data_IF_788959139609
#
_entry.id   IF_788959139609
#
_cell.length_a   1.000
_cell.length_b   1.000
_cell.length_c   1.000
_cell.angle_alpha   90.00
_cell.angle_beta   90.00
_cell.angle_gamma   90.00
#
_symmetry.space_group_name_H-M   'P 1'
#
loop_
_entity.id
_entity.type
_entity.pdbx_description
1 polymer ?
#
# COMPACT_ATOMS: atom_id res chain seq x y z
N UNK A 1 -14.26 -52.28 11.86
CA UNK A 1 -14.58 -51.15 10.33
C UNK A 1 -15.13 -49.93 11.30
N UNK A 2 -13.59 -49.43 11.64
CA UNK A 2 -13.89 -48.32 12.74
C UNK A 2 -14.33 -47.01 11.93
N UNK A 3 -15.64 -46.18 11.58
CA UNK A 3 -15.71 -44.80 11.31
C UNK A 3 -14.40 -44.52 12.00
N UNK A 4 -13.42 -43.33 11.40
CA UNK A 4 -13.07 -42.28 12.01
C UNK A 4 -13.61 -41.10 11.73
N UNK A 5 -14.33 -40.65 13.24
CA UNK A 5 -14.75 -39.24 12.99
C UNK A 5 -13.63 -38.16 12.42
N UNK A 6 -14.13 -37.45 11.26
CA UNK A 6 -13.12 -36.20 10.62
C UNK A 6 -13.81 -35.02 12.13
N UNK A 7 -12.55 -34.74 12.76
CA UNK A 7 -13.19 -33.36 13.56
C UNK A 7 -13.31 -32.23 12.60
N UNK A 8 -13.76 -31.66 12.81
CA UNK A 8 -14.37 -30.19 11.91
C UNK A 8 -13.71 -29.07 13.09
N UNK A 9 -11.87 -29.21 13.26
CA UNK A 9 -11.52 -28.15 13.79
C UNK A 9 -12.10 -26.52 12.93
N UNK A 10 -13.35 -26.51 13.76
CA UNK A 10 -12.97 -24.83 12.97
C UNK A 10 -12.46 -24.15 14.25
N UNK A 11 -11.01 -23.62 13.89
CA UNK A 11 -10.90 -22.93 14.74
C UNK A 11 -11.05 -21.69 15.07
N UNK A 12 -11.27 -21.31 16.63
CA UNK A 12 -12.44 -20.15 16.61
C UNK A 12 -12.11 -18.28 15.93
N UNK A 13 -12.88 -18.19 15.01
CA UNK A 13 -12.06 -16.55 14.59
C UNK A 13 -12.68 -15.57 16.04
N UNK A 14 -11.05 -15.17 16.50
CA UNK A 14 -11.55 -14.60 17.52
C UNK A 14 -10.22 -13.32 16.87
N UNK A 15 -10.35 -12.53 15.68
CA UNK A 15 -9.59 -11.59 15.29
C UNK A 15 -9.53 -10.38 15.78
N UNK A 16 -9.10 -10.58 17.15
CA UNK A 16 -8.55 -9.39 17.49
C UNK A 16 -8.02 -8.15 16.29
N UNK A 17 -8.54 -7.13 16.27
CA UNK A 17 -8.52 -6.23 14.93
C UNK A 17 -6.97 -5.95 14.53
N UNK A 18 -6.51 -6.02 13.33
CA UNK A 18 -5.43 -6.15 13.15
C UNK A 18 -4.97 -4.72 13.80
N UNK A 19 -3.39 -4.15 13.74
CA UNK A 19 -2.62 -3.10 14.35
C UNK A 19 -2.80 -2.31 12.87
N UNK A 20 -2.06 -1.31 13.13
CA UNK A 20 -1.78 -0.26 11.65
C UNK A 20 -0.11 -0.80 11.17
N UNK A 21 1.14 -1.17 12.00
CA UNK A 21 2.46 -2.22 11.34
C UNK A 21 1.34 -3.01 10.93
N UNK A 22 0.41 -4.03 11.28
CA UNK A 22 0.04 -4.99 10.75
C UNK A 22 -0.29 -5.41 9.12
N UNK A 23 -1.14 -3.92 9.01
CA UNK A 23 -1.77 -3.28 7.77
C UNK A 23 -0.69 -2.62 6.70
N UNK A 24 0.26 -2.88 7.60
CA UNK A 24 1.77 -1.87 6.53
C UNK A 24 2.55 -2.63 5.82
N UNK A 25 2.57 -4.32 6.55
CA UNK A 25 3.27 -5.46 6.05
C UNK A 25 2.35 -5.26 4.34
N UNK A 26 3.61 -5.64 3.37
CA UNK A 26 3.32 -6.06 2.29
C UNK A 26 3.01 -7.48 1.65
N UNK A 27 1.94 -7.18 0.98
CA UNK A 27 1.04 -8.91 0.24
C UNK A 27 2.18 -9.36 -0.34
N UNK A 28 1.96 -10.24 -0.92
CA UNK A 28 2.26 -11.31 -1.94
C UNK A 28 1.86 -10.92 -2.94
N UNK A 29 2.48 -10.60 -4.25
CA UNK A 29 1.76 -10.53 -6.06
C UNK A 29 1.83 -8.77 -5.78
N UNK A 30 2.83 -8.36 -5.42
CA UNK A 30 2.35 -6.87 -5.60
C UNK A 30 4.20 -6.51 -5.36
N UNK A 31 4.49 -5.62 -6.32
CA UNK A 31 3.85 -4.45 -6.71
C UNK A 31 3.13 -4.93 -8.06
N UNK A 32 2.46 -4.95 -8.65
CA UNK A 32 1.41 -5.51 -9.79
C UNK A 32 0.66 -4.07 -10.82
N UNK A 33 1.54 -4.22 -11.96
CA UNK A 33 1.38 -3.19 -13.56
C UNK A 33 -0.29 -3.62 -14.05
N UNK A 34 -1.16 -2.47 -14.33
CA UNK A 34 -2.28 -2.73 -14.57
C UNK A 34 -2.72 -2.12 -16.19
N UNK A 35 -3.12 -2.46 -16.90
CA UNK A 35 -3.61 -1.16 -17.94
C UNK A 35 -4.52 -0.21 -17.59
N UNK A 36 -4.26 0.92 -17.68
CA UNK A 36 -5.36 2.12 -17.05
C UNK A 36 -6.60 1.95 -17.92
N UNK A 37 -7.58 2.09 -17.21
CA UNK A 37 -9.46 2.42 -17.47
C UNK A 37 -10.40 3.38 -16.83
N UNK A 38 -10.78 3.57 -17.50
CA UNK A 38 -11.51 5.13 -17.45
C UNK A 38 -12.54 4.75 -15.88
N UNK A 39 -12.55 3.32 -15.71
CA UNK A 39 -13.42 2.56 -14.97
C UNK A 39 -12.59 3.01 -13.22
N UNK A 40 -11.68 3.41 -13.43
CA UNK A 40 -10.42 3.29 -11.86
C UNK A 40 -10.95 4.26 -11.49
N UNK A 41 -11.43 4.14 -9.64
CA UNK A 41 -11.91 4.96 -9.09
C UNK A 41 -10.41 6.31 -9.19
N UNK A 42 -9.45 6.15 -9.10
CA UNK A 42 -7.82 6.85 -9.50
C UNK A 42 -8.23 7.96 -11.01
N UNK A 43 -9.02 7.31 -11.86
CA UNK A 43 -9.19 7.85 -13.23
C UNK A 43 -8.59 9.31 -13.82
N UNK A 44 -9.16 10.30 -12.95
CA UNK A 44 -9.01 11.88 -13.07
C UNK A 44 -7.63 12.23 -12.54
N UNK A 45 -6.93 11.51 -11.59
CA UNK A 45 -5.90 11.75 -10.90
C UNK A 45 -4.79 11.18 -12.14
N UNK A 46 -4.83 9.93 -12.20
CA UNK A 46 -3.86 9.46 -12.78
C UNK A 46 -3.78 9.84 -14.51
N UNK A 47 -5.31 10.21 -14.98
CA UNK A 47 -4.99 11.08 -16.14
C UNK A 47 -4.57 12.19 -16.02
N UNK A 48 -5.33 13.12 -15.00
CA UNK A 48 -4.09 14.56 -15.03
C UNK A 48 -2.56 14.04 -15.11
N UNK A 49 -2.25 13.11 -14.79
CA UNK A 49 -0.74 12.79 -14.63
C UNK A 49 -0.19 12.71 -15.96
N UNK A 50 -1.20 12.66 -17.30
CA UNK A 50 -0.85 11.81 -18.32
C UNK A 50 -0.95 11.02 -18.97
N UNK A 51 -1.27 10.05 -18.08
CA UNK A 51 -1.99 8.70 -18.53
C UNK A 51 -3.04 8.33 -19.35
N UNK A 52 -2.82 7.61 -20.66
CA UNK A 52 -4.12 7.44 -21.34
C UNK A 52 -4.81 5.83 -20.96
N UNK A 53 -5.46 5.49 -21.51
CA UNK A 53 -6.91 4.52 -21.29
C UNK A 53 -5.54 3.65 -22.17
N UNK A 54 -5.41 1.91 -21.59
CA UNK A 54 -4.17 1.06 -22.12
C UNK A 54 -2.70 1.26 -21.40
N UNK A 55 -2.81 2.65 -20.85
CA UNK A 55 -0.93 2.68 -20.04
C UNK A 55 -0.77 2.48 -19.34
N UNK A 56 0.54 1.82 -18.63
CA UNK A 56 0.65 0.56 -17.72
C UNK A 56 0.71 1.91 -16.32
N UNK A 57 -0.23 1.06 -15.61
CA UNK A 57 -0.10 2.27 -13.92
C UNK A 57 0.19 1.01 -13.53
N UNK A 58 0.84 1.27 -11.82
CA UNK A 58 1.34 0.37 -10.98
C UNK A 58 0.38 0.49 -9.83
N UNK A 59 0.11 -0.60 -9.16
CA UNK A 59 -0.53 -0.65 -7.87
C UNK A 59 0.73 -1.55 -7.43
N UNK A 60 1.38 -0.85 -6.15
CA UNK A 60 2.21 -0.75 -5.25
C UNK A 60 2.11 -0.92 -3.84
N UNK A 61 3.23 -1.92 -3.00
CA UNK A 61 2.99 -2.57 -1.84
C UNK A 61 3.28 -1.41 -0.93
N UNK A 62 2.78 -1.52 0.64
CA UNK A 62 2.80 -0.18 1.62
C UNK A 62 4.32 0.41 1.65
N UNK A 63 5.73 -1.08 1.93
CA UNK A 63 6.61 -0.22 2.15
C UNK A 63 7.21 0.47 0.85
N UNK A 64 7.01 0.49 -0.58
CA UNK A 64 7.45 1.54 -1.34
C UNK A 64 6.38 2.77 -1.20
N UNK A 65 5.85 3.15 -0.43
CA UNK A 65 5.12 4.47 -0.43
C UNK A 65 5.77 4.99 1.30
N UNK A 66 6.01 4.07 1.56
CA UNK A 66 6.42 4.46 3.18
C UNK A 66 8.20 4.51 3.02
N UNK A 67 8.62 3.88 2.19
CA UNK A 67 10.28 4.15 1.94
C UNK A 67 10.41 5.83 1.34
N UNK A 68 9.56 5.69 0.40
CA UNK A 68 9.65 7.23 0.26
C UNK A 68 9.24 8.81 0.91
N UNK A 69 8.23 8.07 2.40
CA UNK A 69 7.67 8.68 2.48
C UNK A 69 9.36 9.41 4.02
N UNK A 70 9.78 8.16 4.29
CA UNK A 70 10.75 8.52 5.10
C UNK A 70 12.12 9.43 4.21
N UNK A 71 12.00 9.54 3.25
CA UNK A 71 13.20 10.62 2.61
C UNK A 71 12.98 11.81 2.31
N UNK A 72 11.51 12.36 2.82
CA UNK A 72 11.11 13.64 2.73
C UNK A 72 11.51 14.49 4.39
N UNK A 73 12.95 15.09 4.08
CA UNK A 73 13.87 15.85 4.99
C UNK A 73 12.39 16.73 6.45
N UNK A 74 12.90 16.60 7.36
CA UNK A 74 12.00 17.50 8.18
C UNK A 74 12.01 19.39 7.24
N UNK A 75 11.01 19.68 7.64
CA UNK A 75 10.29 20.94 6.97
C UNK A 75 10.58 21.12 5.63
N UNK A 76 10.16 19.79 4.80
CA UNK A 76 9.89 19.77 3.50
C UNK A 76 8.68 18.91 3.37
N UNK A 77 8.09 19.42 2.15
CA UNK A 77 6.92 18.55 1.90
C UNK A 77 6.66 17.57 0.88
N UNK A 78 6.31 16.63 0.83
CA UNK A 78 6.22 16.04 -0.29
C UNK A 78 4.52 16.07 -0.90
N UNK A 79 4.13 15.48 -1.81
CA UNK A 79 2.67 15.37 -2.35
C UNK A 79 2.80 14.21 -2.78
N UNK A 80 0.97 13.55 -3.04
CA UNK A 80 0.80 12.55 -3.61
C UNK A 80 1.14 12.37 -5.05
N UNK A 81 0.75 13.27 -5.75
CA UNK A 81 1.21 13.38 -7.06
C UNK A 81 2.98 13.09 -7.26
N UNK A 82 3.70 13.73 -6.66
CA UNK A 82 5.53 12.97 -6.23
C UNK A 82 5.98 12.06 -5.99
N UNK A 83 5.11 11.47 -5.29
CA UNK A 83 4.99 10.02 -4.91
C UNK A 83 4.86 9.04 -6.09
N UNK A 84 3.31 9.11 -6.57
CA UNK A 84 3.06 8.38 -7.53
C UNK A 84 4.31 8.67 -9.05
N UNK A 85 4.84 9.74 -9.26
CA UNK A 85 5.64 10.51 -10.31
C UNK A 85 7.12 9.28 -9.95
N UNK A 86 7.48 9.07 -8.59
CA UNK A 86 8.54 8.75 -8.63
C UNK A 86 8.18 6.99 -8.64
N UNK A 87 7.19 6.39 -7.94
CA UNK A 87 6.33 5.10 -8.39
C UNK A 87 6.74 5.10 -10.02
N UNK A 88 5.82 5.54 -10.52
CA UNK A 88 5.93 5.15 -11.93
C UNK A 88 7.35 5.34 -12.71
N UNK A 89 8.46 6.50 -12.60
CA UNK A 89 9.85 5.88 -12.93
C UNK A 89 10.42 4.75 -12.22
N UNK A 90 10.12 4.53 -11.50
CA UNK A 90 10.74 3.26 -10.32
C UNK A 90 10.18 2.06 -11.26
N UNK A 91 9.07 1.96 -11.24
CA UNK A 91 8.28 0.83 -12.05
C UNK A 91 8.45 1.06 -13.51
N UNK A 92 8.86 2.02 -14.20
CA UNK A 92 8.83 2.39 -15.94
C UNK A 92 7.87 2.16 -16.34
N UNK A 93 6.47 2.67 -15.58
CA UNK A 93 5.07 2.96 -16.36
C UNK A 93 5.05 4.28 -16.31
N UNK A 94 3.64 4.58 -17.13
CA UNK A 94 2.85 5.90 -16.99
C UNK A 94 2.88 6.85 -15.89
N UNK A 95 2.06 5.63 -14.87
CA UNK A 95 1.35 5.88 -13.83
C UNK A 95 1.21 5.05 -12.77
N UNK A 96 1.13 5.84 -11.28
CA UNK A 96 0.56 4.77 -10.11
C UNK A 96 -0.81 5.27 -9.46
N UNK A 97 -1.63 4.07 -9.11
CA UNK A 97 -2.76 4.51 -8.90
C UNK A 97 -3.07 5.15 -7.18
N UNK A 98 -3.51 6.26 -7.86
CA UNK A 98 -3.43 7.63 -6.82
C UNK A 98 -4.13 6.85 -5.42
N UNK A 99 -5.44 5.89 -5.73
CA UNK A 99 -6.03 5.68 -4.67
C UNK A 99 -5.56 4.89 -3.79
N UNK A 100 -4.65 3.51 -4.19
CA UNK A 100 -3.93 2.93 -3.15
C UNK A 100 -2.71 3.10 -2.41
N UNK A 101 -2.02 4.06 -3.48
CA UNK A 101 -1.03 5.13 -2.52
C UNK A 101 -1.47 6.14 -1.79
N UNK A 102 -2.28 6.92 -1.67
CA UNK A 102 -3.26 7.15 -0.48
C UNK A 102 -3.59 6.29 0.48
N UNK A 103 -4.19 5.50 0.37
CA UNK A 103 -4.37 4.16 1.75
C UNK A 103 -3.03 4.06 2.65
N UNK A 104 -2.11 3.75 1.29
CA UNK A 104 -1.27 3.59 2.17
C UNK A 104 -0.24 4.62 3.09
N UNK A 105 -0.19 6.03 2.33
CA UNK A 105 0.25 7.19 2.97
C UNK A 105 -0.74 6.85 3.96
N UNK A 106 -1.52 6.82 4.40
CA UNK A 106 -2.58 6.84 5.51
C UNK A 106 -2.40 5.72 6.99
N UNK A 107 -1.75 4.40 5.93
CA UNK A 107 -1.46 3.53 6.90
C UNK A 107 -0.43 3.95 7.58
N UNK A 108 0.62 4.15 6.67
CA UNK A 108 2.00 4.06 7.27
C UNK A 108 2.11 5.71 8.18
N UNK A 109 1.58 6.52 7.93
CA UNK A 109 1.43 7.64 9.29
C UNK A 109 0.64 7.42 10.18
N UNK A 110 -0.48 6.46 10.13
CA UNK A 110 -1.07 5.59 11.35
C UNK A 110 -0.16 5.01 12.28
N UNK A 111 0.83 4.13 11.29
CA UNK A 111 1.46 3.17 12.00
C UNK A 111 2.13 3.77 13.24
N UNK A 112 2.97 5.02 12.03
CA UNK A 112 3.64 5.65 13.33
C UNK A 112 3.37 6.16 14.37
N UNK A 113 2.27 6.53 13.96
CA UNK A 113 1.45 7.56 15.50
C UNK A 113 1.32 6.42 16.45
N UNK A 114 1.09 4.83 16.67
CA UNK A 114 0.38 3.90 16.67
C UNK A 114 1.77 3.54 17.67
N UNK A 115 2.91 3.07 16.75
CA UNK A 115 4.35 2.89 17.42
C UNK A 115 4.93 3.61 18.28
N UNK A 116 4.84 5.56 18.60
CA UNK A 116 4.54 6.41 19.41
C UNK A 116 4.22 6.04 20.30
N UNK A 117 2.94 5.72 20.18
CA UNK A 117 1.66 5.95 21.52
C UNK A 117 2.26 4.18 22.28
N UNK A 118 2.84 3.19 21.82
CA UNK A 118 2.93 2.46 22.72
C UNK A 118 4.16 2.09 23.19
N UNK A 119 4.85 3.46 22.50
CA UNK A 119 6.81 3.52 23.38
C UNK A 119 7.72 3.09 22.74
N UNK A 120 7.41 2.21 21.20
CA UNK A 120 8.55 1.67 19.96
C UNK A 120 8.36 2.87 18.76
N UNK A 121 9.62 2.50 18.17
CA UNK A 121 9.98 3.32 17.09
C UNK A 121 9.16 1.73 15.78
N UNK A 122 8.85 2.56 14.53
CA UNK A 122 9.06 1.17 13.62
C UNK A 122 10.57 1.12 13.02
N UNK A 123 10.49 0.28 13.03
CA UNK A 123 12.00 -0.93 12.43
C UNK A 123 11.85 -1.15 11.33
N UNK A 124 11.35 -0.61 10.08
CA UNK A 124 10.60 -1.07 8.63
C UNK A 124 12.35 -1.17 7.81
N UNK A 125 12.93 -1.81 7.57
CA UNK A 125 14.12 -1.55 6.70
C UNK A 125 13.53 -1.41 5.46
N UNK A 126 14.10 -0.20 4.11
CA UNK A 126 13.66 -0.15 3.26
C UNK A 126 13.82 -1.56 1.70
#
# INVERSE_FOLDING_TARGET
>A
MSAQALTSGAEPITSRGKTWEDKLADQPGYPKVIPFQHGLPCCNAVHKMGAEAGDPVVLVNPSDVEALMRQVPPGRLTTLSEICQWLARKYQVKGCCTLTTGIFVMTAANAVEEARADGHELDNPP
#
